data_IF_265323460173
#
_entry.id   IF_265323460173
#
_cell.length_a   1.000
_cell.length_b   1.000
_cell.length_c   1.000
_cell.angle_alpha   90.00
_cell.angle_beta   90.00
_cell.angle_gamma   90.00
#
_symmetry.space_group_name_H-M   'P 1'
#
loop_
_entity.id
_entity.type
_entity.pdbx_description
1 polymer ?
#
# COMPACT_ATOMS: atom_id res chain seq x y z
N UNK A 1 -5.26 9.38 10.82
CA UNK A 1 -7.12 10.19 10.50
C UNK A 1 -6.87 10.60 9.00
N UNK A 2 -7.52 9.29 8.52
CA UNK A 2 -7.38 9.37 6.53
C UNK A 2 -9.14 10.37 6.62
N UNK A 3 -8.99 11.07 5.67
CA UNK A 3 -9.96 11.89 5.26
C UNK A 3 -9.89 10.85 3.42
N UNK A 4 -10.91 10.56 2.87
CA UNK A 4 -11.07 10.02 1.56
C UNK A 4 -12.25 10.87 1.21
N UNK A 5 -12.15 10.71 -0.23
CA UNK A 5 -12.65 11.31 -1.72
C UNK A 5 -13.87 11.77 -2.17
N UNK A 6 -14.55 11.76 -0.44
CA UNK A 6 -16.13 11.44 -0.53
C UNK A 6 -16.14 12.64 0.97
N UNK A 7 -16.32 13.84 0.45
CA UNK A 7 -16.69 14.94 1.15
C UNK A 7 -17.91 14.43 2.69
N UNK A 8 -17.68 14.17 3.94
CA UNK A 8 -18.43 13.83 5.44
C UNK A 8 -18.76 12.27 5.30
N UNK A 9 -18.01 11.64 4.89
CA UNK A 9 -18.29 10.19 4.86
C UNK A 9 -16.59 10.19 5.78
N UNK A 10 -17.17 9.42 7.45
CA UNK A 10 -16.29 8.73 8.31
C UNK A 10 -16.09 7.34 7.42
N UNK A 11 -14.55 7.07 7.23
CA UNK A 11 -13.92 5.69 7.13
C UNK A 11 -13.04 5.54 7.65
N UNK A 12 -13.12 4.06 8.62
CA UNK A 12 -11.80 3.42 9.31
C UNK A 12 -11.39 2.18 8.87
N UNK A 13 -10.66 1.79 9.22
CA UNK A 13 -9.73 0.42 9.20
C UNK A 13 -9.44 0.34 7.38
N UNK A 14 -10.08 -0.84 6.92
CA UNK A 14 -9.62 -0.84 6.13
C UNK A 14 -11.18 -0.17 4.54
N UNK A 15 -11.56 0.44 4.80
CA UNK A 15 -12.84 0.69 4.17
C UNK A 15 -13.62 0.85 4.73
N UNK A 16 -13.67 0.79 6.09
CA UNK A 16 -15.42 0.21 6.49
C UNK A 16 -15.75 1.89 7.11
N UNK A 17 -16.87 1.72 6.25
CA UNK A 17 -18.19 3.20 6.54
C UNK A 17 -19.72 2.80 7.15
N UNK A 18 -20.68 3.58 7.71
CA UNK A 18 -21.29 3.35 8.34
C UNK A 18 -22.52 2.76 7.39
N UNK A 19 -22.67 3.17 6.34
CA UNK A 19 -23.21 2.53 5.07
C UNK A 19 -23.02 1.16 4.89
N UNK A 20 -22.24 0.11 5.29
CA UNK A 20 -21.84 -1.01 5.48
C UNK A 20 -22.00 -1.80 6.40
N UNK A 21 -22.94 -0.81 7.36
CA UNK A 21 -23.29 -1.17 8.59
C UNK A 21 -22.59 -1.49 9.74
N UNK A 22 -22.95 -2.32 10.85
CA UNK A 22 -22.11 -1.81 12.16
C UNK A 22 -20.84 -2.69 11.79
N UNK A 23 -19.86 -1.66 12.53
CA UNK A 23 -20.01 -0.67 13.14
C UNK A 23 -20.06 1.38 13.06
N UNK A 24 -20.87 1.74 13.45
CA UNK A 24 -21.27 3.02 12.60
C UNK A 24 -20.07 3.45 13.12
N UNK A 25 -19.71 4.05 12.13
CA UNK A 25 -18.23 5.09 12.34
C UNK A 25 -18.80 6.82 12.58
N UNK A 26 -17.80 6.50 13.56
CA UNK A 26 -17.88 8.64 14.37
C UNK A 26 -16.69 9.21 14.37
N UNK A 27 -16.55 10.26 14.39
CA UNK A 27 -15.34 10.99 14.69
C UNK A 27 -14.60 10.72 15.69
N UNK A 28 -13.25 10.66 15.42
CA UNK A 28 -12.76 10.10 16.71
C UNK A 28 -12.55 8.58 16.84
N UNK A 29 -13.28 7.87 16.61
CA UNK A 29 -13.33 6.61 16.87
C UNK A 29 -12.23 5.78 16.58
N UNK A 30 -11.40 5.00 17.40
CA UNK A 30 -9.98 4.16 17.45
C UNK A 30 -10.22 2.90 17.44
N UNK A 31 -9.70 1.56 16.52
CA UNK A 31 -10.18 0.55 16.22
C UNK A 31 -8.50 -0.06 16.50
N UNK A 32 -8.50 -1.49 17.36
CA UNK A 32 -7.24 -2.21 17.03
C UNK A 32 -7.22 -2.60 16.12
N UNK A 33 -6.06 -3.12 15.72
CA UNK A 33 -5.29 -3.95 14.33
C UNK A 33 -6.56 -5.24 14.14
N UNK A 34 -6.34 -5.78 14.98
CA UNK A 34 -8.05 -6.91 15.50
C UNK A 34 -9.28 -6.40 15.12
N UNK A 35 -9.73 -6.32 16.01
CA UNK A 35 -10.99 -5.50 15.55
C UNK A 35 -11.11 -4.32 13.98
N UNK A 36 -9.89 -3.85 13.26
CA UNK A 36 -10.10 -3.61 12.18
C UNK A 36 -10.42 -4.84 10.93
N UNK A 37 -9.35 -5.85 11.17
CA UNK A 37 -9.73 -7.68 10.38
C UNK A 37 -10.92 -7.70 10.94
N UNK A 38 -11.93 -7.88 11.86
CA UNK A 38 -13.27 -8.18 12.54
C UNK A 38 -13.56 -7.69 11.28
N UNK A 39 -13.88 -6.05 11.12
CA UNK A 39 -14.90 -5.36 10.38
C UNK A 39 -14.36 -5.94 8.78
N UNK A 40 -13.29 -6.04 8.43
CA UNK A 40 -12.91 -6.40 7.15
C UNK A 40 -13.69 -7.95 6.80
N UNK A 41 -13.41 -8.59 7.51
CA UNK A 41 -13.84 -9.81 7.54
C UNK A 41 -15.68 -9.81 7.40
N UNK A 42 -15.90 -9.27 8.36
CA UNK A 42 -17.79 -9.11 7.82
C UNK A 42 -18.07 -8.65 6.84
N UNK A 43 -17.68 -6.89 6.00
CA UNK A 43 -18.02 -6.39 5.42
C UNK A 43 -17.78 -7.55 3.72
N UNK A 44 -16.72 -8.00 3.85
CA UNK A 44 -16.37 -9.37 2.35
C UNK A 44 -17.44 -10.23 2.08
N UNK A 45 -17.75 -10.52 3.46
CA UNK A 45 -18.67 -11.30 3.47
C UNK A 45 -20.33 -11.65 1.90
N UNK A 46 -20.31 -10.07 2.22
CA UNK A 46 -21.62 -9.71 1.01
C UNK A 46 -20.68 -9.55 -0.51
N UNK A 47 -19.16 -9.47 -0.65
CA UNK A 47 -18.93 -9.43 -1.91
C UNK A 47 -18.10 -10.86 -2.00
N UNK A 48 -17.84 -11.77 -1.47
CA UNK A 48 -17.98 -13.02 -1.61
C UNK A 48 -19.18 -13.64 -1.97
N UNK A 49 -20.34 -13.74 -0.97
CA UNK A 49 -21.60 -14.07 -1.81
C UNK A 49 -21.38 -13.50 -3.26
N UNK A 50 -21.69 -12.51 -3.31
CA UNK A 50 -21.96 -11.72 -5.21
C UNK A 50 -21.06 -12.48 -5.74
N UNK A 51 -19.76 -12.55 -5.31
CA UNK A 51 -18.82 -13.53 -6.77
C UNK A 51 -19.44 -14.78 -6.80
N UNK A 52 -19.49 -15.42 -5.70
CA UNK A 52 -20.00 -17.12 -5.56
C UNK A 52 -21.18 -16.86 -6.76
N UNK A 53 -22.00 -16.22 -6.33
CA UNK A 53 -23.33 -16.35 -7.15
C UNK A 53 -23.59 -15.94 -8.50
N UNK A 54 -22.35 -15.44 -8.66
CA UNK A 54 -22.13 -14.26 -9.85
C UNK A 54 -21.12 -14.83 -11.09
N UNK A 55 -20.18 -16.05 -10.54
CA UNK A 55 -19.45 -16.43 -11.30
C UNK A 55 -19.55 -17.96 -11.78
N UNK A 56 -20.13 -18.78 -12.80
CA UNK A 56 -20.33 -19.70 -13.27
C UNK A 56 -19.48 -20.71 -13.58
N UNK A 57 -18.24 -20.40 -13.63
CA UNK A 57 -17.32 -20.83 -14.33
C UNK A 57 -15.77 -21.11 -12.80
N UNK A 58 -15.28 -22.52 -12.70
CA UNK A 58 -14.12 -22.76 -11.77
C UNK A 58 -13.08 -21.66 -11.52
N UNK A 59 -13.20 -21.08 -10.55
CA UNK A 59 -12.16 -20.27 -10.29
C UNK A 59 -11.07 -20.90 -9.31
N UNK A 60 -9.75 -20.68 -9.28
CA UNK A 60 -8.51 -20.92 -8.23
C UNK A 60 -8.92 -19.97 -6.90
N UNK A 61 -8.19 -19.81 -5.79
CA UNK A 61 -8.59 -18.95 -4.77
C UNK A 61 -7.62 -17.96 -5.22
N UNK A 62 -6.77 -17.63 -5.67
CA UNK A 62 -6.19 -16.44 -6.20
C UNK A 62 -7.31 -15.78 -7.18
N UNK A 63 -7.80 -16.14 -8.14
CA UNK A 63 -8.68 -15.70 -8.96
C UNK A 63 -9.83 -15.36 -8.14
N UNK A 64 -10.52 -15.91 -7.33
CA UNK A 64 -11.78 -15.61 -6.09
C UNK A 64 -11.28 -14.62 -5.90
N UNK A 65 -10.09 -14.66 -4.70
CA UNK A 65 -9.64 -13.30 -4.06
C UNK A 65 -9.56 -11.99 -4.61
N UNK A 66 -8.90 -12.10 -6.17
CA UNK A 66 -9.02 -11.31 -7.08
C UNK A 66 -10.51 -10.33 -7.25
N UNK A 67 -11.25 -11.51 -7.46
CA UNK A 67 -12.58 -10.78 -7.91
C UNK A 67 -12.84 -9.93 -6.66
N UNK A 68 -12.50 -10.81 -5.50
CA UNK A 68 -13.50 -10.14 -4.38
C UNK A 68 -13.06 -8.91 -3.92
N UNK A 69 -11.53 -8.50 -4.08
CA UNK A 69 -11.22 -7.02 -3.95
C UNK A 69 -11.49 -6.02 -5.21
N UNK A 70 -11.45 -6.88 -6.47
CA UNK A 70 -12.11 -6.01 -7.50
C UNK A 70 -13.78 -5.61 -7.04
N UNK A 71 -14.40 -6.51 -6.57
CA UNK A 71 -16.02 -6.32 -6.26
C UNK A 71 -16.37 -5.42 -4.95
N UNK A 72 -15.15 -5.76 -4.20
CA UNK A 72 -15.08 -4.83 -2.78
C UNK A 72 -14.92 -3.31 -3.03
N UNK A 73 -13.80 -3.31 -4.47
CA UNK A 73 -13.60 -1.52 -4.95
C UNK A 73 -14.91 -1.30 -5.44
N UNK A 74 -15.34 -1.84 -6.84
CA UNK A 74 -16.50 -0.90 -7.27
C UNK A 74 -17.97 -0.99 -6.48
N UNK A 75 -18.34 -2.29 -5.75
CA UNK A 75 -19.79 -2.56 -5.39
C UNK A 75 -19.88 -3.71 -6.65
N UNK A 76 -20.80 -4.72 -5.57
CA UNK A 76 -21.41 -5.61 -6.20
C UNK A 76 -22.54 -5.53 -7.39
N UNK A 77 -23.39 -4.10 -7.80
CA UNK A 77 -24.22 -3.65 -8.77
C UNK A 77 -23.10 -3.52 -9.89
N UNK A 78 -22.00 -2.91 -9.76
CA UNK A 78 -20.98 -2.55 -10.69
C UNK A 78 -20.67 -3.83 -11.00
N UNK A 79 -19.95 -4.65 -10.21
CA UNK A 79 -19.18 -6.07 -10.83
C UNK A 79 -20.42 -6.91 -11.65
N UNK A 80 -21.79 -7.35 -11.04
CA UNK A 80 -22.64 -7.62 -11.46
C UNK A 80 -22.93 -7.46 -13.03
N UNK A 81 -22.67 -6.27 -13.73
CA UNK A 81 -22.79 -5.98 -14.91
C UNK A 81 -21.58 -5.77 -15.54
N UNK A 82 -20.57 -6.06 -15.27
CA UNK A 82 -19.36 -5.86 -16.01
C UNK A 82 -19.07 -6.80 -16.89
N UNK A 83 -18.49 -6.12 -18.02
CA UNK A 83 -18.37 -6.74 -19.15
C UNK A 83 -16.87 -8.35 -18.79
N UNK A 84 -16.16 -7.95 -17.48
CA UNK A 84 -15.59 -8.71 -16.85
C UNK A 84 -16.39 -10.34 -16.76
N UNK A 85 -16.92 -9.85 -15.94
CA UNK A 85 -17.93 -11.16 -15.38
C UNK A 85 -18.73 -12.05 -16.58
N UNK A 86 -18.92 -11.16 -17.40
CA UNK A 86 -19.99 -11.52 -18.83
C UNK A 86 -18.75 -12.76 -19.63
N UNK A 87 -17.55 -11.97 -19.58
CA UNK A 87 -16.42 -12.59 -20.84
C UNK A 87 -16.29 -13.96 -19.66
N UNK A 88 -15.94 -13.48 -18.13
CA UNK A 88 -15.16 -14.45 -17.29
C UNK A 88 -16.11 -16.43 -17.33
N UNK A 89 -17.42 -15.42 -17.23
CA UNK A 89 -18.95 -16.47 -17.34
C UNK A 89 -18.92 -17.21 -18.72
N UNK A 90 -18.06 -16.92 -19.92
CA UNK A 90 -18.33 -17.24 -21.33
C UNK A 90 -16.72 -18.45 -21.27
N UNK A 91 -15.52 -17.93 -20.00
CA UNK A 91 -14.82 -19.24 -20.34
C UNK A 91 -13.79 -18.59 -20.44
N UNK A 92 -13.77 -17.35 -21.22
CA UNK A 92 -12.57 -16.34 -21.16
C UNK A 92 -11.86 -15.82 -20.30
N UNK A 93 -11.07 -16.73 -19.59
CA UNK A 93 -10.09 -15.91 -18.48
C UNK A 93 -9.05 -15.17 -18.42
N UNK A 94 -8.62 -15.20 -19.64
CA UNK A 94 -7.12 -14.23 -20.05
C UNK A 94 -7.78 -13.09 -20.24
N UNK A 95 -9.23 -12.79 -20.78
CA UNK A 95 -9.54 -11.57 -20.63
C UNK A 95 -9.75 -10.70 -19.27
N UNK A 96 -9.99 -11.49 -18.41
CA UNK A 96 -9.94 -10.72 -16.80
C UNK A 96 -8.80 -9.97 -16.93
N UNK A 97 -7.85 -9.78 -16.42
CA UNK A 97 -6.55 -8.90 -16.68
C UNK A 97 -6.87 -7.39 -17.50
N UNK A 98 -7.16 -8.15 -18.65
CA UNK A 98 -7.64 -6.50 -19.82
C UNK A 98 -8.70 -6.04 -18.96
N UNK A 99 -9.85 -6.49 -18.55
CA UNK A 99 -10.70 -6.13 -18.22
C UNK A 99 -10.86 -5.68 -17.08
N UNK A 100 -10.04 -5.83 -16.20
CA UNK A 100 -9.61 -5.03 -14.89
C UNK A 100 -8.61 -3.51 -15.13
N UNK A 101 -8.05 -3.71 -15.84
CA UNK A 101 -7.52 -2.44 -16.21
C UNK A 101 -8.19 -0.95 -17.03
N UNK A 102 -9.59 -1.69 -17.15
CA UNK A 102 -10.30 -0.35 -17.80
C UNK A 102 -10.98 -0.23 -16.70
N UNK A 103 -11.11 -0.72 -15.41
CA UNK A 103 -11.87 0.10 -14.11
C UNK A 103 -10.64 0.99 -13.45
N UNK A 104 -10.29 2.22 -13.57
CA UNK A 104 -8.91 3.18 -13.86
C UNK A 104 -9.48 4.53 -13.66
N UNK A 105 -10.71 4.83 -13.78
CA UNK A 105 -11.08 6.00 -13.78
C UNK A 105 -11.97 6.31 -13.24
N UNK A 106 -11.98 7.52 -12.54
CA UNK A 106 -13.69 8.03 -11.40
C UNK A 106 -13.79 9.60 -12.45
N UNK A 107 -14.81 9.98 -12.41
CA UNK A 107 -15.33 11.00 -13.28
C UNK A 107 -14.83 11.31 -14.42
N UNK A 108 -14.40 10.31 -15.24
CA UNK A 108 -13.74 10.34 -16.61
C UNK A 108 -12.35 10.62 -16.42
N UNK A 109 -11.45 10.66 -15.31
CA UNK A 109 -10.31 10.81 -15.24
C UNK A 109 -9.40 9.77 -14.37
N UNK A 110 -8.35 9.67 -15.25
CA UNK A 110 -7.60 8.44 -14.76
C UNK A 110 -7.01 8.66 -13.28
N UNK A 111 -6.84 7.58 -12.62
CA UNK A 111 -6.21 7.98 -11.39
C UNK A 111 -5.34 6.95 -11.03
N UNK A 112 -3.48 7.51 -10.62
CA UNK A 112 -2.68 6.26 -11.03
C UNK A 112 -3.38 5.26 -9.76
N UNK A 113 -3.70 5.63 -8.40
CA UNK A 113 -3.91 4.59 -7.70
C UNK A 113 -4.87 3.48 -7.73
N UNK A 114 -5.88 3.85 -8.68
CA UNK A 114 -6.53 2.81 -9.64
C UNK A 114 -6.35 1.88 -10.30
N UNK A 115 -5.13 2.67 -11.14
CA UNK A 115 -4.50 1.57 -12.66
C UNK A 115 -3.44 0.68 -11.65
N UNK A 116 -2.48 1.40 -10.72
CA UNK A 116 -2.01 0.17 -9.51
C UNK A 116 -3.02 -0.99 -9.02
N UNK A 117 -3.61 -0.46 -8.17
CA UNK A 117 -4.88 -1.61 -7.63
C UNK A 117 -5.49 -2.65 -8.57
N UNK A 118 -5.49 -2.49 -9.56
CA UNK A 118 -5.66 -3.20 -10.79
C UNK A 118 -5.07 -3.99 -11.55
N UNK A 119 -3.93 -3.71 -11.75
CA UNK A 119 -2.35 -4.00 -12.13
C UNK A 119 -2.20 -5.06 -10.75
N UNK A 120 -2.16 -5.01 -9.48
CA UNK A 120 -2.00 -5.65 -8.41
C UNK A 120 -2.96 -6.88 -8.26
N UNK A 121 -4.27 -6.60 -8.65
CA UNK A 121 -5.55 -7.50 -8.99
C UNK A 121 -5.20 -8.51 -10.10
N UNK A 122 -4.69 -8.08 -11.12
CA UNK A 122 -4.56 -8.84 -12.23
C UNK A 122 -3.10 -9.76 -12.03
N UNK A 123 -2.67 -9.06 -11.33
CA UNK A 123 -0.95 -10.24 -10.80
C UNK A 123 -1.49 -11.17 -9.44
N UNK A 124 -2.31 -10.87 -8.58
CA UNK A 124 -3.24 -12.00 -8.21
C UNK A 124 -3.74 -12.85 -8.95
N UNK A 125 -4.84 -12.47 -9.82
CA UNK A 125 -5.45 -13.97 -11.06
C UNK A 125 -4.28 -14.32 -11.56
N UNK A 126 -3.15 -13.67 -12.17
CA UNK A 126 -1.81 -14.72 -12.99
C UNK A 126 -1.45 -15.60 -11.94
N UNK A 127 -1.88 -15.57 -10.38
CA UNK A 127 -0.39 -16.52 -9.62
C UNK A 127 -1.91 -17.50 -9.43
N UNK A 128 -1.57 -18.48 -10.45
CA UNK A 128 -1.98 -20.01 -10.54
C UNK A 128 -2.04 -20.56 -9.49
N UNK A 129 -1.77 -20.28 -7.76
CA UNK A 129 -2.17 -21.25 -7.33
C UNK A 129 -3.22 -21.69 -6.32
N UNK A 130 -3.85 -22.80 -5.96
CA UNK A 130 -4.60 -22.88 -5.10
C UNK A 130 -4.64 -22.65 -3.96
N UNK A 131 -4.82 -21.48 -2.98
CA UNK A 131 -4.58 -20.98 -1.65
C UNK A 131 -5.59 -21.36 -0.96
N UNK A 132 -5.52 -22.71 -0.82
CA UNK A 132 -6.54 -23.47 0.41
C UNK A 132 -6.82 -21.93 1.64
N UNK A 133 -7.95 -21.53 1.71
CA UNK A 133 -8.17 -20.72 2.59
C UNK A 133 -8.27 -21.25 4.44
N UNK A 134 -6.43 -21.56 4.34
CA UNK A 134 -6.43 -21.54 5.62
C UNK A 134 -6.17 -19.79 5.98
N UNK A 135 -6.75 -19.45 6.59
CA UNK A 135 -6.91 -18.23 7.22
C UNK A 135 -5.24 -18.36 8.05
N UNK A 136 -4.31 -18.28 7.35
CA UNK A 136 -2.68 -18.76 7.99
C UNK A 136 -2.71 -16.76 8.76
N UNK A 137 -2.94 -16.99 10.50
CA UNK A 137 -3.20 -16.00 10.91
C UNK A 137 -1.72 -15.39 10.36
N UNK A 138 -1.33 -14.06 10.33
CA UNK A 138 -0.62 -13.70 10.21
C UNK A 138 0.26 -13.16 11.52
N UNK A 139 1.45 -14.23 10.74
CA UNK A 139 2.62 -14.72 12.08
C UNK A 139 2.99 -13.37 12.00
N UNK A 140 3.44 -12.35 12.33
CA UNK A 140 4.05 -11.01 12.45
C UNK A 140 5.45 -11.97 12.74
N UNK A 141 6.31 -11.95 11.88
CA UNK A 141 7.69 -12.63 11.83
C UNK A 141 8.04 -11.64 12.94
N UNK A 142 8.37 -11.48 14.18
CA UNK A 142 8.47 -11.16 15.36
C UNK A 142 9.61 -10.32 14.56
N UNK A 143 10.64 -9.36 15.01
CA UNK A 143 11.42 -8.68 14.06
C UNK A 143 12.56 -9.59 14.68
N UNK A 144 13.18 -10.73 14.09
CA UNK A 144 14.13 -11.20 14.59
C UNK A 144 14.99 -10.86 13.31
N UNK A 145 15.92 -9.60 14.10
CA UNK A 145 17.05 -9.10 14.16
C UNK A 145 17.26 -8.17 12.86
N UNK A 146 16.72 -6.84 13.39
CA UNK A 146 17.36 -6.03 12.99
C UNK A 146 18.45 -5.27 14.26
N UNK A 147 20.01 -5.78 14.36
CA UNK A 147 20.64 -4.99 15.79
C UNK A 147 20.76 -4.76 16.42
N UNK A 148 21.24 -6.46 16.90
CA UNK A 148 21.87 -6.40 18.47
C UNK A 148 22.53 -5.30 18.62
N UNK A 149 22.25 -4.09 19.22
CA UNK A 149 22.62 -2.90 19.83
C UNK A 149 24.26 -3.20 20.18
N UNK A 150 24.12 -4.42 21.17
CA UNK A 150 25.79 -5.22 21.39
C UNK A 150 26.85 -5.16 20.48
N UNK A 151 26.39 -4.89 19.23
CA UNK A 151 27.79 -5.89 18.31
C UNK A 151 27.84 -3.91 18.29
N UNK A 152 27.34 -3.04 18.00
CA UNK A 152 27.77 -1.83 18.01
C UNK A 152 28.42 -0.80 19.51
N UNK A 153 28.48 -1.59 20.24
CA UNK A 153 29.26 -1.08 21.57
C UNK A 153 30.61 -0.74 21.13
N UNK A 154 31.86 -1.27 20.16
CA UNK A 154 33.05 -1.16 19.50
C UNK A 154 32.96 -0.03 18.72
N UNK A 155 31.58 0.50 17.78
CA UNK A 155 31.62 1.33 17.11
C UNK A 155 30.91 2.77 17.68
N UNK A 156 30.24 2.96 18.48
CA UNK A 156 30.13 3.74 19.30
C UNK A 156 31.01 5.16 20.46
N UNK A 157 31.81 3.78 21.09
CA UNK A 157 33.06 4.05 21.38
C UNK A 157 34.02 5.03 20.56
N UNK A 158 33.45 5.05 19.30
CA UNK A 158 34.63 5.17 18.09
C UNK A 158 34.60 6.75 17.68
N UNK A 159 33.27 7.43 18.20
CA UNK A 159 32.43 8.19 17.50
C UNK A 159 32.94 9.58 18.56
N UNK A 160 33.13 9.22 20.05
CA UNK A 160 33.19 9.73 21.22
C UNK A 160 35.08 10.73 20.93
N UNK A 161 35.76 9.69 19.78
CA UNK A 161 37.36 10.62 19.72
C UNK A 161 37.19 12.17 18.51
N UNK A 162 35.94 12.38 17.95
CA UNK A 162 35.80 12.95 17.35
C UNK A 162 35.20 14.28 17.73
N UNK A 163 34.71 14.78 18.95
CA UNK A 163 33.79 15.49 19.52
C UNK A 163 35.03 16.60 20.23
N UNK A 164 35.77 16.05 20.94
CA UNK A 164 37.13 16.68 20.71
C UNK A 164 38.01 17.76 20.36
N UNK A 165 38.01 17.04 19.15
CA UNK A 165 38.38 18.75 18.45
C UNK A 165 37.73 19.56 18.07
N UNK A 166 36.61 19.78 18.32
CA UNK A 166 35.93 21.31 18.17
C UNK A 166 35.51 21.83 18.62
N UNK A 167 36.15 21.56 20.06
CA UNK A 167 36.14 22.93 21.67
C UNK A 167 36.97 23.33 21.75
N UNK A 168 37.52 24.45 20.99
CA UNK A 168 38.48 25.05 20.89
C UNK A 168 37.97 26.29 20.36
N UNK A 169 38.30 27.45 20.57
CA UNK A 169 38.25 28.97 19.62
C UNK A 169 39.98 29.44 19.47
N UNK A 170 40.23 28.45 18.57
CA UNK A 170 40.95 28.47 17.50
C UNK A 170 41.10 29.30 15.86
N UNK A 171 41.46 29.98 15.45
CA UNK A 171 42.16 30.53 14.12
C UNK A 171 41.73 28.82 13.33
N UNK A 172 42.65 27.96 13.63
CA UNK A 172 42.39 26.84 12.81
C UNK A 172 41.13 25.59 12.92
N UNK A 173 40.18 26.44 13.84
CA UNK A 173 39.26 25.94 13.48
C UNK A 173 38.13 26.41 12.64
N UNK A 174 38.25 27.55 12.43
CA UNK A 174 37.76 28.39 11.67
C UNK A 174 37.41 27.77 10.28
N UNK A 175 39.30 27.81 10.19
CA UNK A 175 39.78 27.51 8.35
C UNK A 175 39.10 26.07 8.20
N UNK A 176 39.09 24.84 9.02
CA UNK A 176 38.38 23.83 9.06
C UNK A 176 36.99 23.89 8.61
N UNK A 177 36.28 24.85 9.48
CA UNK A 177 34.81 24.77 9.22
C UNK A 177 34.16 25.28 8.02
N UNK A 178 35.06 26.69 7.80
CA UNK A 178 35.27 27.21 6.26
C UNK A 178 35.74 25.98 5.39
N UNK A 179 36.09 25.34 4.92
CA UNK A 179 36.68 23.93 4.42
C UNK A 179 35.33 23.29 4.26
N UNK A 180 34.61 22.74 5.27
CA UNK A 180 33.69 21.83 5.20
C UNK A 180 32.19 22.38 4.75
N UNK A 181 32.01 23.76 4.76
CA UNK A 181 31.04 24.33 4.38
C UNK A 181 31.19 24.53 2.87
N UNK A 182 32.15 24.94 2.31
CA UNK A 182 32.97 24.98 0.67
C UNK A 182 32.56 23.56 0.56
N UNK A 183 32.63 22.43 1.00
CA UNK A 183 32.54 21.52 0.58
C UNK A 183 31.32 20.92 0.19
N UNK A 184 30.55 21.13 1.40
CA UNK A 184 28.67 20.95 1.18
C UNK A 184 28.20 21.43 0.05
N UNK A 185 28.74 23.50 -0.02
CA UNK A 185 28.25 24.15 -1.48
C UNK A 185 28.53 23.74 -2.99
N UNK A 186 29.38 22.95 -2.82
CA UNK A 186 30.09 22.03 -4.23
C UNK A 186 29.30 20.87 -4.32
N UNK A 187 29.26 20.49 -3.19
CA UNK A 187 28.56 19.30 -3.40
C UNK A 187 26.66 19.54 -4.16
N UNK A 188 26.32 20.31 -3.23
CA UNK A 188 25.01 21.16 -3.62
C UNK A 188 25.04 21.55 -5.50
N UNK A 189 26.01 22.15 -5.32
CA UNK A 189 26.18 22.87 -6.80
C UNK A 189 26.03 21.85 -7.73
N UNK A 190 26.34 20.71 -7.52
CA UNK A 190 26.89 19.27 -8.27
C UNK A 190 25.29 18.57 -8.54
N UNK A 191 25.01 18.41 -7.02
CA UNK A 191 23.69 17.94 -7.19
C UNK A 191 22.83 18.74 -8.36
N UNK A 192 22.63 19.86 -8.08
CA UNK A 192 21.29 20.97 -8.27
C UNK A 192 22.05 20.74 -10.19
N UNK A 193 23.45 21.26 -10.81
CA UNK A 193 23.42 21.04 -12.00
C UNK A 193 23.03 19.54 -12.21
N UNK A 194 23.30 18.25 -11.50
CA UNK A 194 22.72 16.97 -12.38
C UNK A 194 21.11 16.88 -12.39
N UNK A 195 20.36 17.61 -11.88
CA UNK A 195 18.78 17.72 -12.11
C UNK A 195 18.24 18.45 -12.70
N UNK A 196 19.66 19.48 -13.82
CA UNK A 196 18.85 20.68 -14.60
C UNK A 196 19.35 19.94 -16.05
N UNK A 197 20.05 19.03 -16.09
CA UNK A 197 20.81 18.21 -16.69
C UNK A 197 19.64 17.17 -17.61
N UNK A 198 18.91 16.54 -16.13
CA UNK A 198 18.03 15.40 -16.54
C UNK A 198 16.79 16.33 -16.99
N UNK A 199 16.80 17.01 -16.99
CA UNK A 199 15.38 18.08 -17.55
C UNK A 199 15.16 18.73 -18.43
N UNK A 200 16.39 18.89 -19.62
CA UNK A 200 16.47 18.72 -20.81
C UNK A 200 16.45 17.73 -21.79
#
# INVERSE_FOLDING_TARGET
MFFDIIPNIWTIGYGHTSHAGHPFVKKGMRITHKQAEEILCKDLKQFEQAVSESVKVSLTDCQFAALVSFCYNVGTKAFCKSSLLKKLNQGDYEAVPVELQKWNKVGGRLLAGLANRRAAEAGLWAKGSYVSSNYQRVETKEARGVFKVEALAPIIGSCSGFGGFLVGNGPIQWALATLMVLAACVGLFFVAKRFREQRL
#
